data_IF_732176179308
#
_entry.id   IF_732176179308
#
_cell.length_a   1.000
_cell.length_b   1.000
_cell.length_c   1.000
_cell.angle_alpha   90.00
_cell.angle_beta   90.00
_cell.angle_gamma   90.00
#
_symmetry.space_group_name_H-M   'P 1'
#
loop_
_entity.id
_entity.type
_entity.pdbx_description
1 polymer ?
#
# COMPACT_ATOMS: atom_id res chain seq x y z
N UNK A 1 0.07 14.29 -35.01
CA UNK A 1 -0.87 15.04 -34.84
C UNK A 1 -2.44 13.53 -34.52
N UNK A 2 -1.59 12.30 -33.86
CA UNK A 2 -2.56 11.39 -33.28
C UNK A 2 -3.16 11.99 -31.92
N UNK A 3 -2.46 12.56 -30.82
CA UNK A 3 -2.51 13.10 -29.26
C UNK A 3 -3.56 14.54 -29.08
N UNK A 4 -3.37 15.36 -30.18
CA UNK A 4 -4.04 16.34 -30.25
C UNK A 4 -5.90 16.46 -30.60
N UNK A 5 -5.69 15.51 -31.52
CA UNK A 5 -7.53 15.52 -31.95
C UNK A 5 -8.47 14.93 -30.72
N UNK A 6 -7.67 13.98 -30.55
CA UNK A 6 -8.88 13.72 -28.85
C UNK A 6 -9.47 14.93 -27.66
N UNK A 7 -7.95 15.62 -27.72
CA UNK A 7 -7.99 17.07 -26.97
C UNK A 7 -8.79 17.87 -27.05
N UNK A 8 -9.11 18.08 -28.58
CA UNK A 8 -9.67 19.06 -29.42
C UNK A 8 -11.45 18.87 -29.16
N UNK A 9 -11.84 17.70 -28.67
CA UNK A 9 -13.08 17.38 -28.44
C UNK A 9 -13.56 18.18 -27.71
N UNK A 10 -12.67 18.29 -26.78
CA UNK A 10 -13.93 19.21 -25.43
C UNK A 10 -12.93 20.64 -25.14
N UNK A 11 -11.27 20.67 -25.83
CA UNK A 11 -10.67 21.93 -25.50
C UNK A 11 -9.94 22.69 -27.02
N UNK A 12 -11.09 22.83 -27.93
CA UNK A 12 -10.84 23.00 -28.97
C UNK A 12 -10.86 24.49 -29.33
N UNK A 13 -10.64 25.71 -28.47
CA UNK A 13 -10.14 26.88 -28.05
C UNK A 13 -8.11 26.79 -27.59
N UNK A 14 -8.45 25.77 -27.36
CA UNK A 14 -6.74 25.85 -26.32
C UNK A 14 -6.37 25.06 -27.78
N UNK A 15 -6.46 23.92 -28.48
CA UNK A 15 -6.46 23.46 -29.28
C UNK A 15 -5.87 24.20 -30.39
N UNK A 16 -6.34 25.56 -30.96
CA UNK A 16 -6.56 25.96 -31.92
C UNK A 16 -5.20 27.25 -32.03
N UNK A 17 -4.98 27.79 -30.33
CA UNK A 17 -3.71 28.10 -30.13
C UNK A 17 -2.43 27.33 -29.32
N UNK A 18 -2.70 25.86 -29.78
CA UNK A 18 -1.07 25.53 -29.44
C UNK A 18 -0.06 26.13 -29.03
N UNK A 19 0.50 26.43 -29.93
CA UNK A 19 1.82 27.03 -30.32
C UNK A 19 1.64 28.48 -28.74
N UNK A 20 0.92 29.20 -28.82
CA UNK A 20 0.72 30.04 -27.53
C UNK A 20 0.41 29.67 -26.54
N UNK A 21 0.05 28.40 -26.16
CA UNK A 21 -0.24 27.61 -25.14
C UNK A 21 0.62 27.03 -24.41
N UNK A 22 1.12 26.18 -25.38
CA UNK A 22 3.10 25.66 -25.19
C UNK A 22 3.79 26.43 -25.12
N UNK A 23 3.66 27.21 -25.70
CA UNK A 23 5.32 27.69 -25.61
C UNK A 23 6.07 27.08 -26.57
N UNK A 24 5.94 26.34 -27.35
CA UNK A 24 6.61 25.56 -28.55
C UNK A 24 5.84 25.33 -30.26
N UNK A 25 6.50 25.59 -31.31
CA UNK A 25 6.38 25.85 -32.60
C UNK A 25 5.54 24.24 -32.61
N UNK A 26 4.54 24.38 -33.96
CA UNK A 26 3.57 23.66 -33.72
C UNK A 26 4.26 22.59 -34.78
N UNK A 27 4.03 21.38 -34.21
CA UNK A 27 4.70 20.03 -34.71
C UNK A 27 5.53 19.24 -34.01
N UNK A 28 6.27 20.53 -33.11
CA UNK A 28 7.12 20.31 -31.99
C UNK A 28 6.90 19.34 -31.54
N UNK A 29 7.64 18.45 -30.83
CA UNK A 29 7.49 17.44 -29.16
C UNK A 29 6.68 18.12 -28.38
N UNK A 30 7.24 19.30 -27.97
CA UNK A 30 6.69 20.19 -26.73
C UNK A 30 5.65 20.87 -27.40
N UNK A 31 4.79 20.51 -28.59
CA UNK A 31 3.99 21.70 -28.76
C UNK A 31 2.37 20.38 -28.49
N UNK A 32 3.17 19.40 -28.41
CA UNK A 32 1.60 18.20 -28.36
C UNK A 32 1.58 17.83 -26.56
N UNK A 33 0.18 17.91 -26.24
CA UNK A 33 -0.34 18.54 -24.63
C UNK A 33 0.27 17.38 -23.99
N UNK A 34 0.40 16.25 -24.27
CA UNK A 34 0.60 14.84 -23.90
C UNK A 34 2.22 14.93 -23.34
N UNK A 35 3.47 15.19 -23.98
CA UNK A 35 4.00 16.32 -23.12
C UNK A 35 4.33 16.34 -21.61
N UNK A 36 3.53 17.52 -21.64
CA UNK A 36 3.46 18.23 -20.50
C UNK A 36 2.65 17.67 -19.89
N UNK A 37 1.25 17.11 -20.08
CA UNK A 37 0.05 16.92 -19.13
C UNK A 37 0.31 15.00 -19.02
N UNK A 38 1.42 14.47 -20.07
CA UNK A 38 1.16 13.26 -19.30
C UNK A 38 2.69 12.96 -19.75
N UNK A 39 3.59 13.23 -19.04
CA UNK A 39 5.24 13.11 -19.11
C UNK A 39 5.08 11.90 -19.11
N UNK A 40 6.72 11.47 -19.77
CA UNK A 40 6.98 9.76 -19.40
C UNK A 40 7.60 9.73 -18.44
N UNK A 41 7.04 8.66 -17.73
CA UNK A 41 7.64 8.14 -16.20
C UNK A 41 8.32 7.07 -16.16
N UNK A 42 9.31 6.79 -15.72
CA UNK A 42 9.68 5.53 -15.60
C UNK A 42 9.20 4.65 -14.70
N UNK A 43 8.85 3.47 -15.62
CA UNK A 43 8.07 2.40 -14.73
C UNK A 43 8.65 0.97 -14.65
N UNK A 44 9.24 0.70 -13.58
CA UNK A 44 9.95 -0.72 -13.12
C UNK A 44 11.38 0.41 -13.70
N UNK A 45 12.04 -1.41 -14.58
CA UNK A 45 13.35 -0.91 -14.51
C UNK A 45 13.99 -0.25 -16.14
N UNK A 46 13.58 -0.82 -16.95
CA UNK A 46 13.74 -0.04 -18.29
C UNK A 46 12.36 0.30 -19.54
N UNK A 47 10.88 0.38 -18.77
CA UNK A 47 9.90 1.00 -19.42
C UNK A 47 9.86 2.44 -19.13
N UNK A 48 9.51 2.97 -19.81
CA UNK A 48 8.73 4.12 -19.89
C UNK A 48 7.65 4.69 -20.64
N UNK A 49 6.37 4.62 -19.80
CA UNK A 49 5.16 5.14 -20.05
C UNK A 49 4.51 6.39 -20.12
N UNK A 50 3.35 7.25 -20.32
CA UNK A 50 3.33 8.37 -20.15
C UNK A 50 2.28 8.08 -19.15
N UNK A 51 2.78 9.28 -18.13
CA UNK A 51 1.62 9.22 -16.91
C UNK A 51 0.36 9.34 -17.47
N UNK A 52 -0.84 8.72 -16.87
CA UNK A 52 -2.34 8.57 -16.74
C UNK A 52 -2.94 9.84 -16.12
N UNK A 53 -2.29 11.20 -15.65
CA UNK A 53 -2.81 11.98 -14.79
C UNK A 53 -3.70 13.22 -15.03
N UNK A 54 -3.17 13.11 -16.76
CA UNK A 54 -3.05 14.21 -17.55
C UNK A 54 -3.14 15.49 -16.17
N UNK A 55 -2.39 15.73 -15.19
CA UNK A 55 -1.96 16.90 -14.83
C UNK A 55 -1.47 18.25 -15.51
N UNK A 56 -1.82 19.27 -14.69
CA UNK A 56 -1.07 20.44 -14.86
C UNK A 56 0.60 20.80 -14.53
N UNK A 57 1.13 21.02 -15.41
CA UNK A 57 2.49 21.10 -15.05
C UNK A 57 2.53 21.95 -13.61
N UNK A 58 3.66 21.45 -12.90
CA UNK A 58 3.59 21.95 -11.77
C UNK A 58 5.10 21.72 -11.24
N UNK A 59 6.56 22.35 -12.01
CA UNK A 59 7.85 21.98 -11.74
C UNK A 59 7.84 22.67 -10.49
N UNK A 60 7.39 23.44 -9.31
CA UNK A 60 7.45 23.36 -8.51
C UNK A 60 7.61 22.61 -7.49
N UNK A 61 6.93 21.28 -7.94
CA UNK A 61 7.63 20.40 -6.72
C UNK A 61 8.77 19.10 -7.20
N UNK A 62 9.29 19.80 -8.31
CA UNK A 62 10.55 19.45 -8.61
C UNK A 62 11.86 20.48 -7.44
N UNK A 63 11.26 21.49 -7.46
CA UNK A 63 12.39 22.19 -6.71
C UNK A 63 12.01 21.88 -5.20
N UNK A 64 10.59 21.78 -4.86
CA UNK A 64 10.40 21.30 -3.97
C UNK A 64 11.07 20.50 -3.14
N UNK A 65 10.64 19.52 -3.78
CA UNK A 65 10.36 17.99 -3.00
C UNK A 65 11.64 16.76 -4.01
N UNK A 66 11.72 17.71 -5.60
CA UNK A 66 12.53 16.34 -6.57
C UNK A 66 11.75 15.44 -7.15
N UNK A 67 10.56 15.82 -7.21
CA UNK A 67 9.83 14.89 -7.99
C UNK A 67 9.79 15.76 -9.45
N UNK A 68 10.04 14.90 -10.32
CA UNK A 68 10.51 15.17 -11.81
C UNK A 68 9.27 16.03 -12.74
N UNK A 69 9.68 16.76 -13.75
CA UNK A 69 8.67 17.26 -14.18
C UNK A 69 9.31 17.06 -15.73
N UNK A 70 7.80 17.59 -16.47
CA UNK A 70 8.08 17.26 -18.08
C UNK A 70 9.15 18.03 -18.90
N UNK A 71 9.46 19.31 -18.81
CA UNK A 71 10.44 20.55 -18.99
C UNK A 71 11.72 19.84 -19.19
N UNK A 72 12.51 19.26 -17.43
CA UNK A 72 13.49 18.80 -17.32
C UNK A 72 14.11 17.07 -18.17
N UNK A 73 12.58 16.85 -18.68
CA UNK A 73 13.06 15.59 -19.71
C UNK A 73 13.49 15.89 -21.13
N UNK A 74 13.19 17.01 -21.93
CA UNK A 74 13.60 17.51 -22.75
C UNK A 74 14.71 18.89 -22.59
N UNK A 75 14.46 19.38 -21.45
CA UNK A 75 15.86 20.37 -20.89
C UNK A 75 16.86 20.38 -20.00
N UNK A 76 17.37 19.05 -19.90
CA UNK A 76 18.42 18.49 -19.20
C UNK A 76 19.28 19.85 -18.45
N UNK A 77 19.44 20.60 -19.47
CA UNK A 77 21.04 21.17 -18.85
C UNK A 77 20.11 22.49 -17.83
N UNK A 78 18.94 22.71 -17.80
CA UNK A 78 17.70 24.05 -17.16
C UNK A 78 17.92 23.39 -16.17
N UNK A 79 17.61 24.51 -14.78
CA UNK A 79 17.38 24.34 -13.09
C UNK A 79 15.81 24.15 -13.35
N UNK A 80 15.82 23.09 -12.74
CA UNK A 80 14.04 22.93 -12.11
C UNK A 80 13.65 24.48 -11.83
N UNK A 81 14.30 25.12 -11.41
CA UNK A 81 13.51 26.62 -10.82
C UNK A 81 13.26 27.74 -12.19
N UNK A 82 14.64 27.36 -12.98
CA UNK A 82 13.76 27.86 -14.67
C UNK A 82 12.54 27.49 -15.01
N UNK A 83 12.28 25.83 -14.74
CA UNK A 83 11.41 25.63 -15.48
C UNK A 83 9.81 26.47 -14.90
N UNK A 84 10.07 26.43 -13.20
CA UNK A 84 9.29 26.79 -12.50
C UNK A 84 8.77 28.70 -12.82
N UNK A 85 9.80 29.64 -12.79
CA UNK A 85 9.98 30.53 -13.35
C UNK A 85 8.92 30.72 -14.55
N UNK A 86 9.31 30.14 -15.60
CA UNK A 86 8.68 30.09 -17.32
C UNK A 86 7.16 29.74 -16.92
N UNK A 87 6.61 28.98 -16.23
CA UNK A 87 5.77 28.69 -16.04
C UNK A 87 4.45 29.27 -15.06
N UNK A 88 5.44 30.49 -14.06
CA UNK A 88 5.29 30.89 -13.30
C UNK A 88 4.72 32.73 -14.56
N UNK A 89 5.62 32.68 -15.19
CA UNK A 89 5.46 34.11 -16.35
C UNK A 89 4.27 33.66 -17.45
N UNK A 90 4.19 32.51 -17.83
CA UNK A 90 3.16 32.00 -18.79
C UNK A 90 2.18 32.02 -18.23
N UNK A 91 1.37 31.43 -17.40
CA UNK A 91 0.16 31.02 -16.75
C UNK A 91 0.31 31.49 -15.19
N UNK A 92 0.77 32.64 -15.01
CA UNK A 92 0.15 33.89 -13.52
C UNK A 92 1.21 32.74 -12.39
N UNK A 93 0.50 33.42 -11.27
CA UNK A 93 1.72 32.72 -9.75
C UNK A 93 0.67 31.61 -9.68
N UNK A 94 1.36 30.58 -9.12
CA UNK A 94 1.11 29.03 -8.31
C UNK A 94 -0.35 29.58 -7.48
N UNK A 95 -0.32 30.66 -6.59
CA UNK A 95 -1.54 30.99 -5.75
C UNK A 95 -3.19 30.69 -6.46
N UNK A 96 -2.65 31.17 -7.64
CA UNK A 96 -3.69 32.22 -8.50
C UNK A 96 -3.93 30.89 -9.45
N UNK A 97 -3.76 29.49 -9.15
CA UNK A 97 -4.32 28.71 -9.86
C UNK A 97 -4.58 27.59 -9.36
N UNK A 98 -5.94 27.40 -9.05
CA UNK A 98 -6.17 26.35 -8.11
C UNK A 98 -5.98 24.46 -8.55
N UNK A 99 -5.73 24.15 -9.53
CA UNK A 99 -5.23 23.07 -10.02
C UNK A 99 -4.20 22.53 -9.49
N UNK A 100 -3.08 23.86 -10.26
CA UNK A 100 -1.91 23.37 -9.94
C UNK A 100 -1.75 23.41 -8.04
N UNK A 101 -2.25 24.61 -7.68
CA UNK A 101 -2.13 24.63 -6.32
C UNK A 101 -2.58 22.90 -5.41
N UNK A 102 -3.70 22.63 -5.84
CA UNK A 102 -4.02 21.08 -5.51
C UNK A 102 -3.19 20.17 -5.56
N UNK A 103 -1.87 19.93 -6.82
CA UNK A 103 -1.12 19.25 -6.88
C UNK A 103 -0.22 19.72 -5.99
N UNK A 104 0.06 20.72 -5.59
CA UNK A 104 1.38 21.01 -4.90
C UNK A 104 0.79 20.78 -3.36
N UNK A 105 0.06 20.52 -3.22
CA UNK A 105 -0.30 20.11 -1.44
C UNK A 105 -0.12 18.96 -1.46
N UNK A 106 -0.89 18.22 -2.84
CA UNK A 106 -0.48 16.75 -2.17
C UNK A 106 0.66 16.07 -2.47
N UNK A 107 1.41 16.60 -3.24
CA UNK A 107 3.08 16.22 -3.48
C UNK A 107 3.48 17.13 -1.73
N UNK A 108 3.31 17.85 -1.09
CA UNK A 108 3.60 18.35 -0.28
C UNK A 108 3.51 17.49 0.98
N UNK A 109 2.13 16.77 1.04
CA UNK A 109 1.33 15.67 1.77
C UNK A 109 2.55 14.71 1.54
N UNK A 110 2.72 14.08 0.31
CA UNK A 110 2.86 12.79 0.68
C UNK A 110 4.52 12.76 0.43
N UNK A 111 5.16 13.83 0.07
CA UNK A 111 6.37 14.17 -0.33
C UNK A 111 7.16 13.85 1.34
N UNK A 112 6.36 14.25 2.30
CA UNK A 112 7.17 14.17 4.06
C UNK A 112 6.76 13.52 4.79
N UNK A 113 5.28 12.58 4.31
CA UNK A 113 4.89 11.71 5.19
C UNK A 113 5.76 10.27 4.61
N UNK A 114 6.10 10.22 3.42
CA UNK A 114 7.12 9.26 3.50
C UNK A 114 8.47 8.77 4.11
N UNK A 115 8.66 9.46 4.83
CA UNK A 115 9.81 9.61 5.49
C UNK A 115 9.29 9.12 6.89
N UNK A 116 7.82 9.40 7.50
CA UNK A 116 7.20 9.70 8.80
C UNK A 116 7.45 10.79 9.38
N UNK A 117 8.07 11.96 8.67
CA UNK A 117 8.22 13.28 9.32
C UNK A 117 6.61 13.83 10.05
N UNK A 118 6.65 14.30 10.81
CA UNK A 118 5.57 14.98 11.43
C UNK A 118 4.72 16.07 11.07
N UNK A 119 5.44 16.52 10.02
CA UNK A 119 4.73 18.02 9.25
C UNK A 119 3.56 17.16 8.24
N UNK A 120 3.75 16.26 7.90
CA UNK A 120 2.71 15.30 6.84
C UNK A 120 1.48 14.99 7.59
N UNK A 121 1.51 15.13 8.84
CA UNK A 121 -0.07 14.01 9.52
C UNK A 121 -1.10 15.25 9.09
N UNK A 122 -0.83 16.67 9.76
CA UNK A 122 -2.09 17.02 9.55
C UNK A 122 -2.59 17.54 8.02
N UNK A 123 -1.84 17.43 7.19
CA UNK A 123 -2.05 17.36 5.29
C UNK A 123 -2.91 16.15 5.19
N UNK A 124 -2.07 14.87 5.50
CA UNK A 124 -2.94 13.79 5.35
C UNK A 124 -4.46 13.91 5.60
N UNK A 125 -4.20 13.83 7.35
CA UNK A 125 -5.95 13.96 7.98
C UNK A 125 -6.70 14.83 7.42
N UNK A 126 -5.92 16.17 6.56
CA UNK A 126 -7.02 17.02 5.59
C UNK A 126 -7.33 16.23 3.67
N UNK A 127 -6.74 15.60 3.90
CA UNK A 127 -6.73 14.58 2.71
C UNK A 127 -8.05 13.19 2.82
N UNK A 128 -7.48 12.87 4.21
CA UNK A 128 -8.62 11.59 3.95
C UNK A 128 -10.13 11.63 4.45
N UNK A 129 -10.22 13.39 4.91
CA UNK A 129 -11.53 14.12 5.33
C UNK A 129 -12.55 14.50 4.28
N UNK A 130 -11.49 15.22 3.40
CA UNK A 130 -12.17 15.84 1.82
C UNK A 130 -12.51 14.50 1.15
N UNK A 131 -13.98 14.49 0.92
CA UNK A 131 -14.87 13.75 -0.15
C UNK A 131 -14.64 14.50 -1.40
N UNK A 132 -14.19 15.50 -1.99
CA UNK A 132 -13.80 15.76 -2.88
C UNK A 132 -12.55 15.40 -3.26
N UNK A 133 -11.44 15.17 -2.46
CA UNK A 133 -10.69 14.44 -2.57
C UNK A 133 -11.10 12.85 -3.84
N UNK A 134 -10.12 12.73 -5.05
CA UNK A 134 -10.51 11.03 -5.43
C UNK A 134 -10.48 10.34 -4.47
N UNK A 135 -11.25 9.13 -4.69
CA UNK A 135 -10.91 7.71 -3.41
C UNK A 135 -9.62 7.45 -3.23
N UNK A 136 -8.91 7.04 -4.29
CA UNK A 136 -7.08 7.08 -4.37
C UNK A 136 -6.30 7.41 -3.35
N UNK A 137 -6.65 8.94 -3.78
CA UNK A 137 -6.25 9.70 -2.62
C UNK A 137 -6.13 9.55 -1.56
N UNK A 138 -7.47 9.44 -0.92
CA UNK A 138 -8.07 9.51 0.37
C UNK A 138 -7.88 7.69 1.20
N UNK A 139 -7.68 7.23 0.31
CA UNK A 139 -6.89 5.71 0.18
C UNK A 139 -5.67 5.69 0.98
N UNK A 140 -5.04 6.66 0.12
CA UNK A 140 -3.35 6.55 -0.03
C UNK A 140 -3.02 7.02 1.22
N UNK A 141 -3.55 8.05 1.76
CA UNK A 141 -3.54 9.25 2.62
C UNK A 141 -3.64 8.45 3.74
N UNK A 142 -4.87 7.24 3.85
CA UNK A 142 -5.26 6.95 4.95
C UNK A 142 -4.01 5.74 5.37
N UNK A 143 -3.22 5.15 4.53
CA UNK A 143 -2.57 4.19 3.95
C UNK A 143 -0.86 5.10 4.90
N UNK A 144 -0.83 6.18 4.21
CA UNK A 144 0.57 7.03 5.53
C UNK A 144 0.28 6.98 6.59
N UNK A 145 -0.87 7.02 7.26
CA UNK A 145 -1.05 7.20 8.71
C UNK A 145 -0.53 6.13 9.44
N UNK A 146 -0.22 4.97 8.78
CA UNK A 146 0.45 3.85 9.83
C UNK A 146 1.87 4.39 10.60
N UNK A 147 2.38 5.46 10.10
CA UNK A 147 3.54 5.66 10.15
C UNK A 147 3.42 6.34 11.42
N UNK A 148 2.73 7.28 11.62
CA UNK A 148 2.32 8.62 12.64
C UNK A 148 1.68 7.76 14.15
N UNK A 149 2.30 7.86 14.89
CA UNK A 149 2.24 7.69 16.14
C UNK A 149 1.06 8.65 17.01
N UNK A 150 0.54 7.71 17.51
CA UNK A 150 -0.98 9.01 18.49
C UNK A 150 -2.15 8.99 17.85
N UNK A 151 -3.20 9.29 19.62
CA UNK A 151 -4.73 9.73 18.97
C UNK A 151 -4.91 10.04 17.57
N UNK A 152 -4.19 11.00 16.85
CA UNK A 152 -4.88 11.92 15.65
C UNK A 152 -4.55 11.10 14.70
N UNK A 153 -3.15 10.08 14.78
CA UNK A 153 -3.75 9.34 13.16
C UNK A 153 -4.53 7.98 13.42
N UNK A 154 -4.77 7.79 14.51
CA UNK A 154 -5.48 6.86 14.87
C UNK A 154 -7.30 7.38 14.11
N UNK A 155 -7.52 8.17 14.94
CA UNK A 155 -8.54 8.78 14.66
C UNK A 155 -8.84 9.28 13.25
N UNK A 156 -7.95 9.44 11.97
CA UNK A 156 -8.02 9.63 10.77
C UNK A 156 -8.06 8.05 9.98
N UNK A 157 -7.36 7.06 10.63
CA UNK A 157 -8.13 5.88 10.61
C UNK A 157 -9.72 5.39 10.85
N UNK A 158 -9.81 6.26 11.97
CA UNK A 158 -11.43 5.92 12.33
C UNK A 158 -12.20 6.45 11.05
N UNK A 159 -11.83 7.37 10.55
CA UNK A 159 -12.34 8.01 9.80
C UNK A 159 -12.49 7.58 8.39
N UNK A 160 -11.57 7.33 7.90
CA UNK A 160 -11.21 6.02 6.95
C UNK A 160 -12.19 5.26 7.24
N UNK A 161 -12.64 4.15 7.66
CA UNK A 161 -13.18 2.87 8.01
C UNK A 161 -14.16 4.06 7.42
N UNK A 162 -15.20 4.56 8.09
CA UNK A 162 -16.60 5.20 7.61
C UNK A 162 -16.39 5.46 6.02
N UNK A 163 -15.51 5.84 5.30
CA UNK A 163 -15.46 6.29 4.21
C UNK A 163 -16.77 5.61 3.07
N UNK A 164 -17.27 6.70 2.37
CA UNK A 164 -18.43 5.37 1.35
C UNK A 164 -18.13 4.76 0.46
N UNK A 165 -16.60 4.98 0.05
CA UNK A 165 -15.52 4.33 -0.83
C UNK A 165 -14.97 2.91 -0.43
N UNK A 166 -15.24 1.52 -0.84
CA UNK A 166 -14.47 0.74 -0.35
C UNK A 166 -12.99 0.44 -0.11
N UNK A 167 -12.57 1.23 -1.13
CA UNK A 167 -10.55 1.40 -1.10
C UNK A 167 -10.47 1.77 -0.09
N UNK A 168 -10.91 3.01 0.28
CA UNK A 168 -10.90 3.73 1.61
C UNK A 168 -10.63 3.15 2.60
N UNK A 169 -11.88 2.32 2.85
CA UNK A 169 -11.95 1.41 4.03
C UNK A 169 -11.02 0.44 3.87
N UNK A 170 -10.89 -0.60 2.86
CA UNK A 170 -10.16 -1.85 2.93
C UNK A 170 -8.78 -1.30 3.01
N UNK A 171 -7.42 -0.41 3.15
CA UNK A 171 -6.42 0.43 3.38
C UNK A 171 -6.21 0.29 5.07
N UNK A 172 -7.67 0.59 5.69
CA UNK A 172 -7.01 0.78 6.63
C UNK A 172 -6.82 -0.09 7.94
N UNK A 173 -7.15 -1.95 7.25
CA UNK A 173 -7.16 -2.97 8.27
C UNK A 173 -5.33 -3.50 8.09
N UNK A 174 -4.96 -2.97 6.85
CA UNK A 174 -3.21 -3.42 6.33
C UNK A 174 -2.47 -1.86 7.07
N UNK A 175 -3.00 -0.87 7.20
CA UNK A 175 -2.67 0.26 8.04
C UNK A 175 -2.28 -0.13 9.69
N UNK A 176 -3.73 -0.74 10.52
CA UNK A 176 -3.77 -1.23 11.57
C UNK A 176 -2.60 -2.17 11.74
N UNK A 177 -2.47 -3.14 11.11
CA UNK A 177 -1.05 -4.24 10.84
C UNK A 177 0.16 -3.40 11.46
N UNK A 178 0.31 -2.75 10.87
CA UNK A 178 1.60 -2.04 11.00
C UNK A 178 1.70 -0.28 11.59
N UNK A 179 0.62 -0.48 11.98
CA UNK A 179 0.59 0.92 13.39
C UNK A 179 1.19 0.53 14.41
N UNK A 180 2.10 0.82 15.46
CA UNK A 180 2.28 0.82 16.62
C UNK A 180 1.10 0.77 17.90
N UNK A 181 0.13 1.25 17.51
CA UNK A 181 -1.02 1.53 18.90
C UNK A 181 -2.35 0.49 17.61
N UNK A 182 -2.11 0.10 16.72
CA UNK A 182 -3.29 0.10 15.80
C UNK A 182 -4.17 -1.30 16.56
N UNK A 183 -3.67 -1.88 17.50
CA UNK A 183 -4.24 -2.88 17.99
C UNK A 183 -5.43 -2.30 18.54
N UNK A 184 -5.74 -1.14 19.35
CA UNK A 184 -6.59 -0.58 19.82
C UNK A 184 -7.99 -0.02 18.86
N UNK A 185 -7.69 -0.24 17.88
CA UNK A 185 -8.82 0.23 16.33
C UNK A 185 -9.16 -1.53 16.34
N UNK A 186 -8.87 -2.23 17.44
CA UNK A 186 -9.73 -3.83 16.76
C UNK A 186 -11.38 -3.78 17.12
N UNK A 187 -11.54 -3.58 17.73
CA UNK A 187 -13.08 -2.88 18.06
C UNK A 187 -13.76 -2.21 16.69
N UNK A 188 -13.22 -1.31 15.99
CA UNK A 188 -13.75 -0.87 15.24
C UNK A 188 -13.37 -2.01 13.95
N UNK A 189 -12.63 -2.65 13.57
CA UNK A 189 -12.57 -3.25 12.77
C UNK A 189 -13.35 -4.51 12.49
N UNK A 190 -14.02 -5.04 13.76
CA UNK A 190 -15.36 -5.75 13.99
C UNK A 190 -16.68 -5.88 12.65
N UNK A 191 -17.14 -4.56 12.62
CA UNK A 191 -17.70 -4.05 11.90
C UNK A 191 -17.03 -4.32 10.20
N UNK A 192 -16.03 -4.09 9.88
CA UNK A 192 -15.56 -4.50 8.70
C UNK A 192 -15.43 -6.07 8.21
N UNK A 193 -15.46 -6.95 8.58
CA UNK A 193 -15.67 -8.68 8.50
C UNK A 193 -17.23 -8.42 7.93
N UNK A 194 -18.49 -7.83 8.01
CA UNK A 194 -19.15 -7.67 7.22
C UNK A 194 -19.53 -6.88 6.32
N UNK A 195 -18.56 -6.09 5.84
CA UNK A 195 -18.32 -5.17 5.21
C UNK A 195 -18.99 -5.62 3.24
N UNK A 196 -20.04 -4.28 2.91
CA UNK A 196 -20.38 -5.46 1.79
C UNK A 196 -18.99 -5.47 0.43
N UNK A 197 -18.28 -4.74 0.28
CA UNK A 197 -17.32 -5.04 -0.52
C UNK A 197 -16.26 -6.59 0.02
N UNK A 198 -16.14 -7.38 -0.63
CA UNK A 198 -14.89 -8.53 -0.42
C UNK A 198 -13.92 -7.98 -0.34
N UNK A 199 -13.00 -6.75 -0.94
CA UNK A 199 -11.77 -6.70 -0.59
C UNK A 199 -11.61 -5.98 0.89
N UNK A 200 -12.99 -5.61 1.20
CA UNK A 200 -12.63 -5.00 2.92
C UNK A 200 -12.78 -5.77 3.54
N UNK A 201 -13.50 -6.95 3.69
CA UNK A 201 -13.89 -8.46 4.42
C UNK A 201 -12.13 -9.16 3.91
N UNK A 202 -11.58 -9.04 3.31
CA UNK A 202 -10.09 -10.50 3.25
C UNK A 202 -9.37 -9.48 3.70
N UNK A 203 -9.09 -7.61 3.48
CA UNK A 203 -8.15 -7.09 4.27
C UNK A 203 -8.27 -7.23 5.74
N UNK A 204 -9.70 -7.66 6.31
CA UNK A 204 -10.06 -7.30 7.67
C UNK A 204 -9.56 -8.67 8.32
N UNK A 205 -9.68 -9.57 7.63
CA UNK A 205 -9.39 -11.05 7.69
C UNK A 205 -7.92 -11.33 7.72
N UNK A 206 -7.06 -10.66 6.88
CA UNK A 206 -5.47 -10.73 6.87
C UNK A 206 -5.49 -9.87 8.43
N UNK A 207 -5.74 -9.14 8.48
CA UNK A 207 -5.63 -8.28 9.85
C UNK A 207 -5.62 -8.74 11.13
N UNK A 208 -7.22 -9.57 11.29
CA UNK A 208 -6.94 -10.41 12.26
C UNK A 208 -6.27 -11.60 12.60
N UNK A 209 -5.94 -12.33 11.46
CA UNK A 209 -4.96 -13.42 11.57
C UNK A 209 -3.75 -12.67 11.56
N UNK A 210 -3.06 -11.61 11.00
CA UNK A 210 -1.56 -10.86 11.48
C UNK A 210 -1.47 -10.22 12.96
N UNK A 211 -2.84 -10.04 13.81
CA UNK A 211 -2.68 -9.62 15.30
C UNK A 211 -2.76 -10.89 15.56
N UNK A 212 -2.84 -12.31 15.23
CA UNK A 212 -3.00 -13.61 15.93
C UNK A 212 -4.37 -13.83 16.39
N UNK A 213 -5.78 -13.21 15.76
CA UNK A 213 -7.01 -13.36 16.10
C UNK A 213 -7.87 -14.17 15.09
N UNK A 214 -8.05 -15.77 15.38
CA UNK A 214 -8.30 -16.96 14.31
C UNK A 214 -9.57 -17.37 14.97
N UNK A 215 -10.20 -17.19 16.37
CA UNK A 215 -11.34 -17.90 16.22
C UNK A 215 -11.92 -16.87 17.55
N UNK A 216 -13.09 -16.34 17.01
CA UNK A 216 -14.36 -15.64 18.15
C UNK A 216 -15.42 -16.44 18.50
N UNK A 217 -16.30 -16.52 19.44
CA UNK A 217 -17.60 -16.72 19.77
C UNK A 217 -18.57 -16.31 19.44
N UNK A 218 -20.01 -16.50 18.78
CA UNK A 218 -21.13 -15.98 18.58
C UNK A 218 -21.33 -15.49 17.13
N UNK A 219 -21.98 -14.28 16.74
CA UNK A 219 -22.16 -13.74 15.95
C UNK A 219 -20.44 -12.80 15.16
N UNK A 220 -19.63 -12.48 16.36
CA UNK A 220 -18.44 -12.35 15.62
C UNK A 220 -17.90 -13.26 14.95
N UNK A 221 -17.50 -14.85 15.79
CA UNK A 221 -17.01 -15.50 15.16
C UNK A 221 -17.66 -16.14 14.18
N UNK A 222 -18.73 -16.26 13.59
CA UNK A 222 -19.31 -16.33 12.09
C UNK A 222 -18.70 -15.50 10.99
N UNK A 223 -18.82 -14.17 11.71
CA UNK A 223 -18.64 -13.14 10.41
C UNK A 223 -16.99 -13.21 10.43
N UNK A 224 -16.03 -13.64 11.36
CA UNK A 224 -14.76 -14.17 10.98
C UNK A 224 -14.32 -15.12 10.00
N UNK A 225 -15.11 -16.40 10.32
CA UNK A 225 -14.97 -17.38 10.02
C UNK A 225 -14.97 -17.53 8.25
N UNK A 226 -16.36 -16.31 7.90
CA UNK A 226 -16.90 -16.20 6.40
C UNK A 226 -15.84 -15.17 5.92
N UNK A 227 -15.29 -14.13 6.77
CA UNK A 227 -13.60 -13.21 5.71
C UNK A 227 -12.63 -14.19 5.42
N UNK A 228 -12.59 -14.74 6.53
CA UNK A 228 -11.58 -15.91 6.62
C UNK A 228 -11.06 -16.85 5.24
N UNK A 229 -12.62 -17.16 5.17
CA UNK A 229 -12.97 -18.51 4.35
C UNK A 229 -12.46 -17.91 2.67
N UNK A 230 -13.22 -16.54 2.33
CA UNK A 230 -12.72 -15.84 1.60
C UNK A 230 -11.33 -15.31 1.72
N UNK A 231 -10.70 -15.23 2.45
CA UNK A 231 -9.32 -15.02 2.48
C UNK A 231 -8.37 -15.98 2.05
N UNK A 232 -8.83 -17.44 2.20
CA UNK A 232 -8.43 -18.47 2.11
C UNK A 232 -8.32 -18.87 0.45
N UNK A 233 -9.57 -18.81 0.10
CA UNK A 233 -9.91 -18.66 -1.29
C UNK A 233 -9.06 -17.82 -2.12
N UNK A 234 -9.18 -16.18 -1.56
CA UNK A 234 -8.06 -15.56 -2.12
C UNK A 234 -6.75 -16.02 -2.36
N UNK A 235 -5.92 -16.53 -1.48
CA UNK A 235 -4.59 -16.99 -1.28
C UNK A 235 -4.64 -18.72 -2.20
N UNK A 236 -5.82 -19.07 -2.45
CA UNK A 236 -5.60 -20.16 -3.42
C UNK A 236 -5.27 -19.86 -4.69
N UNK A 237 -5.09 -18.58 -5.16
CA UNK A 237 -5.03 -17.68 -6.63
C UNK A 237 -3.43 -17.29 -6.73
N UNK A 238 -3.03 -17.46 -5.57
CA UNK A 238 -1.61 -16.81 -5.84
C UNK A 238 -0.80 -18.05 -4.77
N UNK A 239 -0.71 -19.43 -5.75
CA UNK A 239 0.22 -20.69 -5.50
C UNK A 239 1.14 -20.70 -6.03
N UNK A 240 1.92 -19.56 -6.51
CA UNK A 240 3.64 -19.20 -6.78
C UNK A 240 4.21 -18.41 -5.93
N UNK A 241 3.69 -17.55 -4.92
CA UNK A 241 3.87 -16.92 -3.68
C UNK A 241 4.16 -17.34 -2.41
N UNK A 242 5.61 -17.22 -2.21
CA UNK A 242 5.81 -17.83 -0.74
C UNK A 242 5.02 -17.33 0.49
N UNK A 243 4.81 -15.93 0.07
CA UNK A 243 4.36 -15.05 1.50
C UNK A 243 3.41 -15.55 1.06
N UNK A 244 2.00 -15.73 0.29
CA UNK A 244 0.51 -16.25 0.71
C UNK A 244 0.03 -17.25 0.81
N UNK A 245 1.12 -18.28 0.34
CA UNK A 245 1.04 -19.66 0.86
C UNK A 245 1.50 -19.33 2.75
N UNK A 246 2.24 -18.98 3.15
CA UNK A 246 2.85 -19.05 4.14
C UNK A 246 1.51 -17.85 5.46
N UNK A 247 1.11 -16.78 4.69
CA UNK A 247 0.02 -16.27 5.22
C UNK A 247 -1.62 -17.03 5.14
N UNK A 248 -1.55 -18.23 4.16
CA UNK A 248 -2.84 -19.43 3.96
C UNK A 248 -2.69 -20.53 5.50
N UNK A 249 -1.13 -20.75 5.50
CA UNK A 249 -0.74 -21.51 6.67
C UNK A 249 -1.45 -20.88 7.60
N UNK A 250 -0.95 -19.95 8.25
CA UNK A 250 -1.25 -19.11 9.05
C UNK A 250 -2.88 -18.67 9.36
N UNK A 251 -3.39 -18.37 8.61
CA UNK A 251 -5.08 -18.44 9.09
C UNK A 251 -5.64 -19.73 8.98
N UNK A 252 -4.98 -20.88 8.82
CA UNK A 252 -5.81 -22.04 8.75
C UNK A 252 -5.27 -22.93 9.87
N UNK A 253 -3.79 -22.34 10.46
CA UNK A 253 -3.67 -22.83 11.87
C UNK A 253 -3.71 -22.10 12.88
N UNK A 254 -4.54 -20.98 12.71
CA UNK A 254 -5.28 -19.98 13.84
C UNK A 254 -6.60 -20.54 13.98
N UNK A 255 -6.97 -21.13 13.10
CA UNK A 255 -8.43 -21.83 12.77
C UNK A 255 -8.32 -23.36 13.35
N UNK A 256 -7.15 -23.80 13.77
CA UNK A 256 -6.70 -25.05 14.22
C UNK A 256 -6.88 -26.06 13.06
N UNK A 257 -6.94 -25.88 11.75
CA UNK A 257 -6.60 -26.88 10.46
C UNK A 257 -5.71 -27.23 10.42
N UNK A 258 -4.75 -28.03 11.18
CA UNK A 258 -2.98 -28.13 11.08
C UNK A 258 -2.71 -28.66 10.24
N UNK A 259 -3.30 -29.35 9.83
CA UNK A 259 -3.18 -30.52 8.79
C UNK A 259 -2.89 -29.56 7.35
N UNK A 260 -4.01 -28.75 7.03
CA UNK A 260 -4.06 -27.77 5.76
C UNK A 260 -3.00 -27.02 6.12
N UNK A 261 -2.67 -26.28 7.43
CA UNK A 261 -1.61 -25.33 7.40
C UNK A 261 -0.49 -26.17 6.98
N UNK A 262 0.00 -26.85 7.65
CA UNK A 262 1.24 -27.40 7.06
C UNK A 262 1.46 -27.76 5.57
N UNK A 263 0.51 -28.29 5.25
CA UNK A 263 0.62 -28.26 3.34
C UNK A 263 1.03 -27.05 2.52
N UNK A 264 0.39 -25.90 3.70
CA UNK A 264 0.24 -24.73 2.90
C UNK A 264 1.84 -24.41 3.54
N UNK A 265 2.48 -24.09 4.42
CA UNK A 265 3.72 -23.98 5.07
C UNK A 265 4.35 -24.45 3.96
N UNK A 266 4.58 -26.07 3.66
CA UNK A 266 5.61 -27.26 2.88
C UNK A 266 5.28 -26.50 1.75
N UNK A 267 4.29 -25.65 1.20
CA UNK A 267 4.47 -25.12 -0.09
C UNK A 267 5.31 -24.03 -0.38
N UNK A 268 5.25 -23.13 0.91
CA UNK A 268 5.86 -22.19 1.32
C UNK A 268 7.29 -22.03 0.60
N UNK A 269 7.61 -22.90 1.93
CA UNK A 269 8.90 -23.22 2.10
C UNK A 269 9.29 -23.95 0.60
N UNK A 270 9.02 -24.62 0.07
CA UNK A 270 9.40 -25.09 -1.57
C UNK A 270 9.52 -24.27 -2.33
N UNK A 271 9.39 -23.27 -2.15
CA UNK A 271 9.19 -22.00 -3.08
C UNK A 271 10.14 -21.04 -2.80
N UNK A 272 10.72 -20.76 -1.38
CA UNK A 272 11.57 -20.43 -0.57
C UNK A 272 11.97 -20.99 0.43
N UNK A 273 13.04 -21.65 0.49
CA UNK A 273 13.87 -22.29 1.43
C UNK A 273 14.01 -21.89 2.85
N UNK A 274 14.04 -20.21 2.64
CA UNK A 274 14.77 -19.25 3.56
C UNK A 274 13.86 -18.57 3.85
N UNK A 275 12.47 -18.86 3.78
CA UNK A 275 11.41 -17.97 4.75
C UNK A 275 10.95 -18.57 5.97
N UNK A 276 11.53 -17.62 6.81
CA UNK A 276 11.66 -17.95 8.59
C UNK A 276 10.24 -18.38 9.06
N UNK A 277 9.65 -17.35 8.16
CA UNK A 277 7.78 -17.24 9.28
C UNK A 277 7.19 -18.57 8.63
N UNK A 278 6.96 -18.92 7.70
CA UNK A 278 6.51 -19.97 7.50
C UNK A 278 7.15 -21.27 8.25
N UNK A 279 8.59 -21.22 8.04
CA UNK A 279 9.47 -22.86 8.66
C UNK A 279 9.24 -22.61 10.45
N UNK A 280 9.16 -21.23 10.81
CA UNK A 280 8.31 -21.17 12.37
C UNK A 280 6.95 -22.07 12.41
N UNK A 281 6.01 -21.59 11.16
CA UNK A 281 4.90 -21.78 11.54
C UNK A 281 4.82 -23.23 11.25
N UNK A 282 5.71 -24.38 9.99
CA UNK A 282 5.13 -24.85 10.16
C UNK A 282 5.87 -26.21 11.30
N UNK A 283 6.62 -25.39 12.08
CA UNK A 283 6.75 -26.24 13.23
C UNK A 283 6.29 -26.22 14.57
N UNK A 284 5.47 -25.01 14.62
CA UNK A 284 4.28 -25.01 15.30
C UNK A 284 3.29 -25.64 15.29
N UNK A 285 2.56 -25.82 14.00
CA UNK A 285 1.56 -26.59 13.05
C UNK A 285 2.21 -27.86 13.35
N UNK A 286 2.97 -28.58 13.58
CA UNK A 286 3.42 -29.99 13.55
C UNK A 286 3.65 -30.48 14.99
N UNK A 287 3.92 -29.36 16.28
CA UNK A 287 3.61 -29.46 17.14
C UNK A 287 2.12 -30.11 18.04
N UNK A 288 1.14 -29.47 17.02
CA UNK A 288 -0.40 -29.27 17.12
C UNK A 288 -0.44 -30.89 17.35
N UNK A 289 -0.38 -31.60 15.83
CA UNK A 289 -0.29 -32.56 15.79
C UNK A 289 0.27 -33.91 15.94
N UNK A 290 1.17 -33.55 17.15
CA UNK A 290 2.08 -34.29 18.04
C UNK A 290 3.31 -34.99 16.88
N UNK A 291 3.47 -34.43 16.29
CA UNK A 291 4.94 -34.35 14.92
C UNK A 291 5.99 -33.98 15.31
N UNK A 292 6.26 -33.80 16.74
CA UNK A 292 7.21 -33.16 17.58
C UNK A 292 8.98 -33.48 17.48
N UNK A 293 9.50 -34.73 16.63
CA UNK A 293 10.50 -35.06 16.24
C UNK A 293 10.48 -34.08 14.69
N UNK A 294 9.73 -34.27 14.17
CA UNK A 294 9.32 -33.38 12.87
C UNK A 294 9.73 -31.56 13.18
N UNK A 295 8.63 -31.24 14.29
CA UNK A 295 8.62 -29.79 14.51
C UNK A 295 10.49 -29.09 14.71
N UNK A 296 11.19 -30.19 16.05
CA UNK A 296 12.13 -29.59 16.17
C UNK A 296 13.39 -29.50 15.34
N UNK A 297 13.24 -30.63 14.23
CA UNK A 297 13.95 -29.86 13.13
C UNK A 297 13.78 -28.99 12.36
N UNK A 298 12.46 -28.92 11.95
CA UNK A 298 12.29 -27.52 11.80
C UNK A 298 12.73 -26.55 12.14
N UNK A 299 12.66 -26.30 13.71
CA UNK A 299 13.33 -25.38 14.33
C UNK A 299 15.00 -25.75 14.42
N UNK A 300 15.21 -26.35 14.46
CA UNK A 300 17.09 -26.56 14.24
C UNK A 300 17.19 -26.05 12.84
N UNK A 301 16.74 -25.85 11.95
CA UNK A 301 16.96 -25.28 10.57
C UNK A 301 16.58 -24.05 10.82
N UNK A 302 15.66 -23.33 10.92
CA UNK A 302 15.71 -21.67 11.23
C UNK A 302 16.92 -21.43 12.18
N UNK A 303 16.93 -22.14 13.42
CA UNK A 303 18.00 -21.10 14.37
C UNK A 303 19.34 -21.49 13.25
N UNK A 304 19.77 -22.63 12.27
CA UNK A 304 21.01 -22.44 11.48
C UNK A 304 20.57 -21.43 10.45
N UNK A 305 19.55 -21.10 10.02
CA UNK A 305 19.53 -20.23 9.12
C UNK A 305 19.38 -18.77 9.65
N UNK A 306 18.75 -18.49 10.61
CA UNK A 306 18.31 -17.54 11.42
C UNK A 306 18.48 -17.32 12.69
N UNK A 307 19.79 -17.74 13.27
CA UNK A 307 19.91 -17.64 15.00
C UNK A 307 19.58 -16.32 15.58
N UNK A 308 18.77 -15.21 15.19
CA UNK A 308 18.04 -14.53 16.00
C UNK A 308 16.72 -14.49 16.01
N UNK A 309 16.14 -15.16 15.37
CA UNK A 309 14.56 -15.26 15.25
C UNK A 309 14.18 -15.27 16.41
N UNK A 310 13.04 -14.71 16.80
CA UNK A 310 12.13 -14.38 17.79
C UNK A 310 11.71 -15.37 18.57
N UNK A 311 12.16 -15.50 19.69
CA UNK A 311 11.66 -16.62 20.78
C UNK A 311 11.99 -18.02 20.58
N UNK A 312 12.59 -18.69 19.39
CA UNK A 312 12.83 -19.77 18.85
C UNK A 312 13.93 -20.66 19.76
N UNK A 313 14.99 -20.07 20.36
CA UNK A 313 15.80 -20.64 21.65
C UNK A 313 14.92 -21.10 22.67
N UNK A 314 14.27 -20.35 22.37
CA UNK A 314 13.28 -20.65 23.86
C UNK A 314 11.99 -21.74 23.90
N UNK A 315 11.31 -21.91 22.68
CA UNK A 315 10.55 -23.10 21.97
C UNK A 315 11.66 -24.05 22.39
N UNK A 316 13.03 -24.18 21.25
CA UNK A 316 14.05 -25.43 21.64
C UNK A 316 14.05 -25.65 23.02
N UNK A 317 14.45 -24.80 23.55
CA UNK A 317 15.09 -24.88 24.94
C UNK A 317 13.74 -25.69 25.80
N UNK A 318 12.58 -25.18 25.89
CA UNK A 318 11.39 -26.09 26.11
C UNK A 318 11.54 -27.37 25.59
N UNK A 319 11.41 -27.47 24.08
CA UNK A 319 11.05 -29.31 23.92
C UNK A 319 12.16 -30.11 24.06
N UNK A 320 13.33 -29.56 24.49
CA UNK A 320 14.73 -30.39 25.30
C UNK A 320 13.98 -30.85 26.48
N UNK A 321 13.51 -30.06 27.36
CA UNK A 321 13.64 -30.25 28.42
C UNK A 321 12.45 -31.24 28.70
N UNK A 322 11.75 -31.70 27.76
CA UNK A 322 10.78 -32.90 27.81
C UNK A 322 10.96 -34.33 27.74
N UNK A 323 12.17 -34.51 27.39
CA UNK A 323 12.92 -35.91 26.99
C UNK A 323 13.24 -36.15 28.06
N UNK A 324 13.29 -35.92 29.26
CA UNK A 324 13.97 -36.45 30.40
C UNK A 324 13.07 -36.35 31.74
N UNK A 325 11.94 -36.95 31.61
CA UNK A 325 10.74 -37.57 32.44
C UNK A 325 10.07 -39.28 32.02
#
# INVERSE_FOLDING_TARGET
MAGEQLCSRCHSDIVEKAEEHSRHSLGSEGSSCVACHMPRTVSGIKATMRDHSLAVPVPENTVDYGIPNACNLCHEERSPQWAADNIQAWFGNLEDRPDAMKLRRRAAAFSVAQYGEPAGLDPLLEIVRNVDEPFLMRATAAGYLRAYPGPRALDGLRDALADPHPLVRAIVPLSIVAHPEGRTLLNDLVSQLSDPSYSVRINTAFAFTSLGIGRAEGTLGEHLRNAQDEYIEHLKLYTDSDADQSNRGTVLALRGEFEEAIRAYQIALRLNPEHADARFGLGVALLQTGARAEAVREFEKLLDQNPDYPGLKAVLAQLGSGDNR
#
